data_IF_787650034707
#
_entry.id   IF_787650034707
#
_cell.length_a   1.000
_cell.length_b   1.000
_cell.length_c   1.000
_cell.angle_alpha   90.00
_cell.angle_beta   90.00
_cell.angle_gamma   90.00
#
_symmetry.space_group_name_H-M   'P 1'
#
loop_
_entity.id
_entity.type
_entity.pdbx_description
1 polymer ?
#
# COMPACT_ATOMS: atom_id res chain seq x y z
N UNK A 1 6.03 -28.79 -16.04
CA UNK A 1 6.41 -27.29 -16.79
C UNK A 1 4.95 -26.36 -15.37
N UNK A 2 4.19 -26.67 -15.33
CA UNK A 2 3.13 -26.18 -14.53
C UNK A 2 3.64 -26.38 -12.95
N UNK A 3 4.17 -27.15 -12.61
CA UNK A 3 5.31 -26.94 -11.34
C UNK A 3 6.51 -26.09 -11.18
N UNK A 4 7.30 -25.72 -12.18
CA UNK A 4 7.62 -24.92 -11.98
C UNK A 4 7.49 -23.52 -12.03
N UNK A 5 6.54 -23.21 -12.31
CA UNK A 5 5.67 -21.62 -12.60
C UNK A 5 4.94 -21.64 -10.95
N UNK A 6 4.24 -23.07 -10.47
CA UNK A 6 3.89 -22.69 -8.86
C UNK A 6 4.61 -22.46 -8.21
N UNK A 7 5.65 -22.90 -7.99
CA UNK A 7 7.06 -22.55 -6.68
C UNK A 7 7.34 -21.26 -7.58
N UNK A 8 7.82 -20.98 -8.17
CA UNK A 8 7.95 -18.76 -8.64
C UNK A 8 6.53 -18.53 -8.14
N UNK A 9 5.33 -18.48 -8.01
CA UNK A 9 4.40 -17.90 -7.74
C UNK A 9 4.54 -17.72 -6.38
N UNK A 10 4.64 -19.16 -5.98
CA UNK A 10 4.58 -19.30 -3.75
C UNK A 10 5.60 -18.05 -3.68
N UNK A 11 6.74 -18.24 -4.27
CA UNK A 11 7.64 -17.50 -4.02
C UNK A 11 7.63 -15.92 -3.93
N UNK A 12 7.28 -15.53 -5.28
CA UNK A 12 6.60 -14.22 -5.46
C UNK A 12 5.71 -13.74 -3.99
N UNK A 13 4.84 -14.27 -4.21
CA UNK A 13 3.59 -14.42 -2.96
C UNK A 13 4.32 -13.93 -1.68
N UNK A 14 4.94 -14.56 -1.26
CA UNK A 14 6.08 -14.27 0.17
C UNK A 14 6.98 -13.33 0.27
N UNK A 15 7.49 -12.95 -0.99
CA UNK A 15 8.59 -11.76 -1.09
C UNK A 15 7.03 -10.61 -1.25
N UNK A 16 5.99 -10.18 -1.77
CA UNK A 16 5.06 -9.63 -1.53
C UNK A 16 4.51 -9.37 -0.18
N UNK A 17 4.50 -10.15 0.61
CA UNK A 17 3.51 -10.34 2.10
C UNK A 17 5.29 -9.74 2.92
N UNK A 18 6.23 -10.32 3.15
CA UNK A 18 7.35 -9.87 3.62
C UNK A 18 7.69 -8.54 3.47
N UNK A 19 7.68 -7.95 2.45
CA UNK A 19 8.36 -6.50 1.98
C UNK A 19 7.29 -5.64 2.73
N UNK A 20 5.79 -5.46 3.05
CA UNK A 20 5.55 -4.54 3.79
C UNK A 20 5.51 -4.54 5.31
N UNK A 21 5.37 -6.06 5.81
CA UNK A 21 6.09 -6.55 7.45
C UNK A 21 7.23 -6.11 7.96
N UNK A 22 8.24 -6.44 7.01
CA UNK A 22 9.69 -5.68 7.32
C UNK A 22 9.95 -4.32 7.87
N UNK A 23 9.79 -3.22 7.12
CA UNK A 23 9.69 -2.09 6.81
C UNK A 23 8.75 -2.07 8.26
N UNK A 24 7.66 -2.34 8.41
CA UNK A 24 7.06 -1.79 9.84
C UNK A 24 7.66 -2.48 11.09
N UNK A 25 8.00 -3.32 11.01
CA UNK A 25 8.88 -4.10 12.24
C UNK A 25 10.11 -2.93 12.50
N UNK A 26 10.78 -3.29 11.44
CA UNK A 26 11.93 -1.97 11.45
C UNK A 26 11.55 -0.77 11.82
N UNK A 27 10.92 -0.07 11.59
CA UNK A 27 10.44 1.40 11.63
C UNK A 27 10.11 1.22 13.29
N UNK A 28 9.31 0.43 13.73
CA UNK A 28 8.53 0.34 15.15
C UNK A 28 9.85 0.14 16.28
N UNK A 29 10.17 -1.11 15.53
CA UNK A 29 11.72 -1.76 16.91
C UNK A 29 12.90 -0.39 17.04
N UNK A 30 12.95 0.43 15.70
CA UNK A 30 13.66 1.49 15.48
C UNK A 30 13.25 2.75 16.79
N UNK A 31 11.73 2.96 16.22
CA UNK A 31 10.98 3.77 17.04
C UNK A 31 10.91 3.77 18.53
N UNK A 32 11.40 2.46 19.15
CA UNK A 32 11.03 2.35 20.60
C UNK A 32 12.81 1.92 20.97
N UNK A 33 13.66 1.89 20.49
CA UNK A 33 14.75 1.72 20.78
C UNK A 33 15.57 2.98 20.52
N UNK A 34 15.79 4.25 19.94
CA UNK A 34 16.07 5.19 19.99
C UNK A 34 15.22 6.51 20.27
N UNK A 35 14.25 6.54 19.72
CA UNK A 35 12.97 7.77 19.60
C UNK A 35 11.97 7.34 21.36
N UNK A 36 12.56 6.73 21.79
CA UNK A 36 11.06 5.91 23.11
C UNK A 36 10.65 7.55 23.95
N UNK A 37 11.40 8.20 23.90
CA UNK A 37 11.10 9.89 25.05
C UNK A 37 10.11 10.60 24.02
N UNK A 38 10.55 10.48 22.63
CA UNK A 38 9.49 11.78 21.83
C UNK A 38 8.75 10.81 21.17
N UNK A 39 8.46 9.89 20.76
CA UNK A 39 7.66 9.13 20.04
C UNK A 39 6.33 8.61 21.20
N UNK A 40 6.91 8.74 22.43
CA UNK A 40 5.68 8.84 23.24
C UNK A 40 5.15 9.77 24.25
N UNK A 41 5.85 11.01 23.84
CA UNK A 41 5.30 12.24 24.11
C UNK A 41 3.94 12.88 23.11
N UNK A 42 3.12 12.81 24.13
CA UNK A 42 1.64 13.38 23.28
C UNK A 42 1.67 14.36 23.84
N UNK A 43 0.98 15.38 23.19
CA UNK A 43 0.52 16.87 23.13
C UNK A 43 -0.22 16.73 25.18
N UNK A 44 -0.46 15.89 25.87
CA UNK A 44 -1.37 15.69 26.92
C UNK A 44 -0.13 15.21 28.15
N UNK A 45 1.27 15.16 27.70
CA UNK A 45 2.45 14.83 28.21
C UNK A 45 1.91 13.20 28.86
N UNK A 46 1.21 12.49 28.58
CA UNK A 46 0.77 11.15 28.79
C UNK A 46 1.59 10.02 27.63
N UNK A 47 2.13 9.30 28.73
CA UNK A 47 3.42 8.43 27.80
C UNK A 47 2.64 7.24 26.92
N UNK A 48 2.49 6.94 25.96
CA UNK A 48 1.84 5.67 25.25
C UNK A 48 3.00 5.01 25.72
N UNK A 49 2.54 3.77 25.81
CA UNK A 49 3.71 2.83 25.33
C UNK A 49 3.62 2.17 24.30
N UNK A 50 3.11 2.64 22.93
CA UNK A 50 3.31 2.15 21.54
C UNK A 50 3.24 3.55 20.99
N UNK A 51 4.19 4.19 20.18
CA UNK A 51 3.88 4.54 19.15
C UNK A 51 2.74 4.68 17.73
N UNK A 52 2.72 5.75 17.47
CA UNK A 52 1.39 5.88 16.52
C UNK A 52 2.46 5.11 15.28
N UNK A 53 1.77 4.01 14.66
CA UNK A 53 1.99 3.47 13.22
C UNK A 53 2.55 4.78 12.01
N UNK A 54 2.05 5.77 11.79
CA UNK A 54 2.15 7.36 11.19
C UNK A 54 3.17 7.86 11.79
N UNK A 55 3.77 8.27 13.08
CA UNK A 55 4.85 8.86 13.41
C UNK A 55 5.64 7.81 13.25
N UNK A 56 5.66 5.99 13.42
CA UNK A 56 6.89 5.88 13.05
C UNK A 56 7.49 5.60 11.84
N UNK A 57 6.77 5.35 11.10
CA UNK A 57 6.98 5.27 9.51
C UNK A 57 7.20 7.38 9.02
N UNK A 58 6.89 8.25 9.68
CA UNK A 58 6.61 9.32 9.18
C UNK A 58 7.68 10.10 9.80
N UNK A 59 7.45 10.47 10.62
CA UNK A 59 8.21 11.67 11.76
C UNK A 59 9.85 11.36 12.02
N UNK A 60 10.25 10.31 12.13
CA UNK A 60 11.59 10.15 12.65
C UNK A 60 12.78 9.85 11.20
N UNK A 61 13.74 9.99 11.59
CA UNK A 61 15.10 9.57 10.45
C UNK A 61 15.65 8.94 11.29
N UNK A 62 16.21 7.31 10.63
CA UNK A 62 16.16 6.68 9.23
C UNK A 62 15.11 6.39 9.04
N UNK A 63 14.34 6.36 9.96
CA UNK A 63 13.09 5.00 9.69
C UNK A 63 12.33 5.60 8.20
N UNK A 64 12.06 6.88 8.44
CA UNK A 64 11.17 7.32 6.87
C UNK A 64 11.87 6.68 5.43
N UNK A 65 13.20 6.87 5.68
CA UNK A 65 13.76 6.05 4.51
C UNK A 65 13.67 4.37 4.15
N UNK A 66 13.74 3.80 5.30
CA UNK A 66 13.72 2.82 4.98
C UNK A 66 12.26 2.49 4.38
N UNK A 67 11.08 2.82 5.18
CA UNK A 67 9.47 2.89 5.36
C UNK A 67 9.81 3.17 3.77
N UNK A 68 10.20 4.73 2.87
CA UNK A 68 9.89 5.07 1.45
C UNK A 68 10.59 3.73 0.62
N UNK A 69 11.76 3.52 1.02
CA UNK A 69 12.63 2.40 -0.10
C UNK A 69 11.42 0.69 -0.36
N UNK A 70 11.33 0.36 0.76
CA UNK A 70 10.71 -0.65 0.70
C UNK A 70 9.32 -0.80 0.18
N UNK A 71 8.38 0.49 0.72
CA UNK A 71 6.76 0.79 0.07
C UNK A 71 7.47 0.77 -1.48
N UNK A 72 8.11 1.37 -1.92
CA UNK A 72 8.43 2.03 -3.27
C UNK A 72 8.56 0.44 -4.18
N UNK A 73 9.47 -0.31 -3.61
CA UNK A 73 9.26 -1.76 -4.18
C UNK A 73 7.87 -2.32 -4.05
N UNK A 74 7.34 -2.29 -2.88
CA UNK A 74 6.13 -2.87 -3.14
C UNK A 74 5.22 -2.54 -4.17
N UNK A 75 5.17 -1.56 -4.24
CA UNK A 75 4.51 -0.42 -4.60
C UNK A 75 4.90 -0.87 -6.66
N UNK A 76 5.67 -0.86 -7.18
CA UNK A 76 6.18 -1.30 -8.37
C UNK A 76 5.62 -2.83 -8.30
N UNK A 77 5.63 -3.56 -7.49
CA UNK A 77 4.97 -4.97 -7.85
C UNK A 77 3.75 -4.83 -7.76
N UNK A 78 2.71 -4.21 -7.29
CA UNK A 78 1.67 -4.00 -7.19
C UNK A 78 1.24 -3.73 -8.41
N UNK A 79 1.69 -2.54 -8.94
CA UNK A 79 1.25 -1.40 -10.21
C UNK A 79 1.73 -2.72 -11.82
N UNK A 80 2.89 -3.68 -11.46
CA UNK A 80 2.52 -4.75 -12.25
C UNK A 80 1.94 -5.45 -12.41
N UNK A 81 1.32 -6.05 -11.17
CA UNK A 81 0.28 -7.04 -11.22
C UNK A 81 -1.21 -5.86 -11.46
N UNK A 82 -1.26 -5.03 -11.11
CA UNK A 82 -3.02 -4.22 -11.68
C UNK A 82 -2.98 -4.32 -13.36
N UNK A 83 -1.61 -4.06 -14.06
CA UNK A 83 -1.27 -3.66 -15.59
C UNK A 83 -1.35 -5.08 -15.63
N UNK A 84 -1.30 -6.01 -15.57
CA UNK A 84 -0.95 -7.68 -16.07
C UNK A 84 -2.31 -8.08 -15.97
N UNK A 85 -3.19 -7.70 -14.71
CA UNK A 85 -4.89 -7.73 -14.47
C UNK A 85 -5.64 -6.82 -15.81
N UNK A 86 -5.18 -5.47 -15.68
CA UNK A 86 -6.04 -4.63 -17.22
C UNK A 86 -5.68 -5.20 -18.57
N UNK A 87 -4.74 -5.24 -18.99
CA UNK A 87 -4.37 -6.04 -20.38
C UNK A 87 -4.82 -7.72 -20.24
N UNK A 88 -5.11 -8.59 -19.47
CA UNK A 88 -5.73 -9.43 -19.78
C UNK A 88 -7.26 -9.64 -19.76
N UNK A 89 -7.74 -8.34 -19.26
CA UNK A 89 -9.13 -8.15 -19.67
C UNK A 89 -9.36 -7.66 -20.69
N UNK A 90 -8.36 -6.73 -21.51
CA UNK A 90 -8.49 -6.20 -22.90
C UNK A 90 -8.61 -6.86 -23.46
N UNK A 91 -7.01 -7.87 -23.88
CA UNK A 91 -7.08 -8.59 -24.58
C UNK A 91 -7.75 -10.10 -24.70
N UNK A 92 -8.73 -9.83 -23.86
CA UNK A 92 -9.92 -11.47 -23.84
C UNK A 92 -10.80 -10.91 -24.80
N UNK A 93 -11.02 -11.32 -26.26
CA UNK A 93 -11.20 -11.22 -27.00
C UNK A 93 -12.52 -12.21 -27.10
N UNK A 94 -12.43 -13.01 -26.61
CA UNK A 94 -13.65 -14.27 -27.56
C UNK A 94 -14.36 -15.07 -25.81
N UNK A 95 -14.20 -14.26 -24.68
CA UNK A 95 -15.45 -15.38 -24.16
C UNK A 95 -16.95 -14.54 -23.78
N UNK A 96 -17.75 -15.10 -24.04
CA UNK A 96 -19.25 -14.88 -23.81
C UNK A 96 -19.35 -14.32 -22.60
N UNK A 97 -19.22 -13.23 -21.94
CA UNK A 97 -19.47 -12.45 -20.68
C UNK A 97 -20.26 -11.15 -21.30
N UNK A 98 -21.06 -11.01 -20.66
CA UNK A 98 -22.17 -9.93 -20.57
C UNK A 98 -21.13 -8.70 -20.65
N UNK A 99 -21.87 -7.66 -21.05
CA UNK A 99 -20.78 -6.55 -21.68
C UNK A 99 -20.76 -5.68 -19.86
N UNK A 100 -21.58 -5.95 -18.98
CA UNK A 100 -21.77 -5.41 -17.61
C UNK A 100 -20.30 -6.22 -17.04
N UNK A 101 -20.01 -7.13 -17.01
CA UNK A 101 -18.84 -7.86 -16.62
C UNK A 101 -17.87 -7.46 -16.87
N UNK A 102 -17.42 -7.08 -17.96
CA UNK A 102 -15.81 -6.42 -18.62
C UNK A 102 -15.92 -4.75 -17.87
N UNK A 103 -17.02 -4.69 -17.74
CA UNK A 103 -17.32 -3.27 -17.30
C UNK A 103 -16.79 -3.24 -15.92
N UNK A 104 -17.60 -3.80 -15.26
CA UNK A 104 -17.03 -3.98 -13.20
C UNK A 104 -15.61 -4.64 -13.46
N UNK A 105 -14.66 -5.10 -14.32
CA UNK A 105 -13.72 -5.67 -14.23
C UNK A 105 -12.78 -4.34 -14.63
N UNK A 106 -12.68 -3.87 -15.67
CA UNK A 106 -12.30 -2.32 -16.25
C UNK A 106 -12.38 -1.80 -15.13
N UNK A 107 -13.45 -1.13 -14.63
CA UNK A 107 -13.88 -0.34 -13.36
C UNK A 107 -12.94 -0.62 -12.00
N UNK A 108 -12.92 -1.83 -11.33
CA UNK A 108 -11.71 -2.22 -10.31
C UNK A 108 -10.78 -2.06 -10.68
N UNK A 109 -10.30 -2.57 -11.74
CA UNK A 109 -8.79 -2.46 -12.24
C UNK A 109 -8.28 -1.31 -12.00
N UNK A 110 -9.01 -0.03 -12.89
CA UNK A 110 -9.09 1.72 -12.31
C UNK A 110 -8.94 1.74 -11.04
N UNK A 111 -9.99 1.64 -9.87
CA UNK A 111 -9.60 1.60 -8.75
C UNK A 111 -9.00 0.76 -8.03
N UNK A 112 -8.03 0.16 -8.17
CA UNK A 112 -6.30 -0.36 -8.00
C UNK A 112 -5.51 0.66 -8.54
N UNK A 113 -5.34 0.86 -9.44
CA UNK A 113 -4.84 1.82 -9.97
C UNK A 113 -4.89 3.19 -9.16
N UNK A 114 -5.72 3.91 -9.22
CA UNK A 114 -5.93 4.82 -7.81
C UNK A 114 -5.87 4.22 -6.56
N UNK A 115 -6.24 3.25 -5.93
CA UNK A 115 -5.79 3.17 -4.88
C UNK A 115 -4.14 3.17 -4.77
N UNK A 116 -3.26 2.22 -5.33
CA UNK A 116 -1.67 2.80 -5.20
C UNK A 116 -1.41 3.71 -5.47
N UNK A 117 -1.74 4.82 -6.49
CA UNK A 117 -1.36 6.29 -6.51
C UNK A 117 -1.91 6.42 -5.32
N UNK A 118 -2.92 6.91 -4.56
CA UNK A 118 -3.33 7.79 -3.53
C UNK A 118 -2.56 6.74 -2.53
N UNK A 119 -1.62 5.47 -2.46
CA UNK A 119 -1.10 5.19 -1.33
C UNK A 119 0.15 5.59 -1.18
N UNK A 120 0.98 5.53 -2.78
CA UNK A 120 2.29 6.19 -2.96
C UNK A 120 2.22 7.72 -2.60
N UNK A 121 1.04 8.35 -2.87
CA UNK A 121 0.69 9.97 -2.32
C UNK A 121 1.12 10.40 -0.78
N UNK A 122 0.31 9.49 -0.22
CA UNK A 122 0.37 9.80 1.28
C UNK A 122 1.75 9.13 2.09
N UNK A 123 2.58 8.23 1.03
CA UNK A 123 3.93 7.67 1.91
C UNK A 123 4.88 8.97 1.18
N UNK A 124 4.81 10.19 0.55
CA UNK A 124 5.71 11.06 0.25
C UNK A 124 5.33 12.10 1.00
N UNK A 125 4.34 12.41 0.53
CA UNK A 125 3.41 13.90 1.40
C UNK A 125 3.44 13.38 2.92
N UNK A 126 3.73 14.59 3.17
CA UNK A 126 3.96 14.77 4.67
C UNK A 126 2.50 15.43 5.25
N UNK A 127 1.85 15.19 6.29
CA UNK A 127 0.47 16.10 6.81
C UNK A 127 1.36 17.82 7.07
N UNK A 128 2.36 17.41 7.58
CA UNK A 128 2.66 19.13 7.70
C UNK A 128 3.35 19.70 6.78
N UNK A 129 3.30 19.20 5.52
CA UNK A 129 3.49 20.18 4.37
C UNK A 129 2.50 20.76 3.55
N UNK A 130 1.37 19.53 3.41
CA UNK A 130 0.58 19.69 2.59
C UNK A 130 -0.57 19.47 2.92
N UNK A 131 -1.46 20.17 4.28
CA UNK A 131 -2.58 18.87 5.29
C UNK A 131 -4.01 18.92 4.26
N UNK A 132 -4.14 19.77 3.24
CA UNK A 132 -5.14 19.51 2.44
C UNK A 132 -4.80 18.56 1.10
N UNK A 133 -3.78 18.41 0.75
CA UNK A 133 -3.85 16.98 0.02
C UNK A 133 -3.31 15.82 1.13
N UNK A 134 -2.80 15.71 1.72
CA UNK A 134 -2.78 14.60 2.45
C UNK A 134 -4.22 13.96 2.74
N UNK A 135 -4.98 15.18 3.32
CA UNK A 135 -6.80 14.38 3.78
C UNK A 135 -7.30 14.17 2.66
N UNK A 136 -7.53 14.80 1.45
CA UNK A 136 -7.69 14.15 -0.04
C UNK A 136 -6.85 12.96 -0.69
N UNK A 137 -6.09 12.65 -0.06
CA UNK A 137 -5.44 11.60 -0.62
C UNK A 137 -5.99 10.45 0.44
N UNK A 138 -6.00 10.86 1.72
CA UNK A 138 -6.23 9.69 2.58
C UNK A 138 -7.50 9.20 2.52
N UNK A 139 -8.99 10.16 2.03
CA UNK A 139 -10.13 9.78 1.68
C UNK A 139 -10.18 8.76 0.42
N UNK A 140 -9.51 9.59 -0.59
CA UNK A 140 -9.82 8.82 -2.13
C UNK A 140 -8.94 7.48 -1.82
N UNK A 141 -7.97 7.61 -1.08
CA UNK A 141 -7.50 6.20 -0.82
C UNK A 141 -8.18 5.30 -0.36
N UNK A 142 -8.95 5.47 0.91
CA UNK A 142 -9.95 4.72 1.36
C UNK A 142 -11.39 4.18 0.49
N UNK A 143 -11.39 5.32 -0.26
CA UNK A 143 -12.80 4.75 -0.97
C UNK A 143 -12.26 3.72 -2.31
N UNK A 144 -11.07 4.17 -2.85
CA UNK A 144 -10.57 3.19 -3.65
C UNK A 144 -10.38 2.09 -3.84
N UNK A 145 -9.94 1.49 -2.19
CA UNK A 145 -9.84 0.21 -2.04
C UNK A 145 -11.45 -0.33 -1.50
N UNK A 146 -12.14 0.73 -1.17
CA UNK A 146 -13.01 -0.15 -0.86
C UNK A 146 -14.41 -0.43 -1.91
N UNK A 147 -14.36 0.41 -2.76
CA UNK A 147 -14.42 -0.38 -4.66
C UNK A 147 -13.81 -1.19 -4.63
N UNK A 148 -12.82 -1.08 -4.94
CA UNK A 148 -12.20 -2.69 -5.28
C UNK A 148 -12.40 -3.64 -4.41
N UNK A 149 -12.06 -4.07 -3.38
CA UNK A 149 -12.87 -5.07 -2.30
C UNK A 149 -14.12 -5.40 -2.54
N UNK A 150 -14.90 -4.75 -2.17
CA UNK A 150 -15.93 -4.69 -2.49
C UNK A 150 -16.94 -5.16 -4.28
N UNK A 151 -16.25 -5.11 -5.02
CA UNK A 151 -16.58 -5.23 -6.25
C UNK A 151 -15.69 -6.97 -6.23
N UNK A 152 -15.30 -7.65 -5.47
CA UNK A 152 -14.90 -8.79 -5.15
C UNK A 152 -15.47 -9.70 -4.34
N UNK A 153 -16.78 -9.43 -3.72
CA UNK A 153 -17.33 -9.90 -2.78
C UNK A 153 -18.70 -9.76 -3.35
#
# INVERSE_FOLDING_TARGET
MLSRIHIHMRQFLWFAYILPCFPLFSCVSLSLMKDFEESTRTHCNVTNLLPSISASIGEYEPQRFIWRFCFALDSILRYIIAYLQLNHVLNRHHIDFSERFTLVQITSSTFHFLELTFLLLLTYVSSKEIKWIYECSFISFRVSVWVWVGIFF
#
